data_IF_109746346909
#
_entry.id   IF_109746346909
#
_cell.length_a   1.000
_cell.length_b   1.000
_cell.length_c   1.000
_cell.angle_alpha   90.00
_cell.angle_beta   90.00
_cell.angle_gamma   90.00
#
_symmetry.space_group_name_H-M   'P 1'
#
loop_
_entity.id
_entity.type
_entity.pdbx_description
1 polymer ?
#
# COMPACT_ATOMS: atom_id res chain seq x y z
N UNK A 1 4.95 -13.00 1.98
CA UNK A 1 4.71 -12.29 0.72
C UNK A 1 4.48 -10.71 0.76
N UNK A 2 3.36 -10.17 1.47
CA UNK A 2 2.84 -9.20 1.51
C UNK A 2 3.15 -8.17 2.54
N UNK A 3 3.97 -6.97 2.32
CA UNK A 3 4.32 -5.86 3.63
C UNK A 3 2.68 -5.05 3.99
N UNK A 4 2.40 -5.19 4.87
CA UNK A 4 1.32 -4.00 5.00
C UNK A 4 1.81 -2.76 5.93
N UNK A 5 1.55 -1.75 5.37
CA UNK A 5 2.43 -0.98 6.10
C UNK A 5 0.88 0.79 6.36
N UNK A 6 1.14 1.52 7.03
CA UNK A 6 -0.07 2.65 7.33
C UNK A 6 0.86 3.72 8.06
N UNK A 7 0.61 5.03 7.44
CA UNK A 7 0.78 6.38 8.12
C UNK A 7 -0.49 7.23 8.35
N UNK A 8 -0.82 7.94 9.28
CA UNK A 8 -1.34 9.12 9.80
C UNK A 8 -0.51 10.10 10.10
N UNK A 9 -0.87 11.37 8.90
CA UNK A 9 -0.49 12.94 9.05
C UNK A 9 -1.17 13.59 9.62
N UNK A 10 -1.17 14.72 10.55
CA UNK A 10 -2.04 15.38 10.70
C UNK A 10 -1.76 16.44 9.45
N UNK A 11 -3.07 17.36 9.58
CA UNK A 11 -3.08 18.28 9.02
C UNK A 11 -4.06 19.45 9.06
N UNK A 12 -3.45 20.53 8.74
CA UNK A 12 -4.44 22.21 9.34
C UNK A 12 -5.36 22.18 7.88
N UNK A 13 -4.70 22.37 7.31
CA UNK A 13 -5.77 22.21 6.19
C UNK A 13 -5.70 20.66 5.27
N UNK A 14 -6.22 19.88 4.41
CA UNK A 14 -6.24 18.71 4.40
C UNK A 14 -5.80 19.49 2.62
N UNK A 15 -4.68 19.01 2.08
CA UNK A 15 -4.48 18.95 0.73
C UNK A 15 -5.49 18.25 -0.29
N UNK A 16 -5.53 18.85 -1.57
CA UNK A 16 -6.09 17.61 -2.70
C UNK A 16 -5.34 16.42 -2.86
N UNK A 17 -5.94 15.57 -2.92
CA UNK A 17 -5.97 13.74 -3.16
C UNK A 17 -4.89 13.18 -3.75
N UNK A 18 -4.11 14.34 -5.27
CA UNK A 18 -3.35 14.41 -6.10
C UNK A 18 -2.23 14.78 -4.61
N UNK A 19 -1.99 15.54 -4.14
CA UNK A 19 -0.72 16.11 -3.60
C UNK A 19 -0.89 15.05 -2.22
N UNK A 20 -2.02 14.43 -1.36
CA UNK A 20 -1.55 13.65 -0.50
C UNK A 20 -1.18 12.35 -1.11
N UNK A 21 -1.66 11.87 -2.81
CA UNK A 21 -0.54 10.88 -3.35
C UNK A 21 0.28 10.87 -3.37
N UNK A 22 0.69 11.64 -4.49
CA UNK A 22 2.14 12.76 -3.95
C UNK A 22 3.13 12.36 -2.79
N UNK A 23 2.68 12.97 -1.70
CA UNK A 23 3.41 13.03 -0.86
C UNK A 23 3.46 11.51 -0.27
N UNK A 24 3.07 11.12 -0.09
CA UNK A 24 2.98 9.51 0.39
C UNK A 24 3.76 8.64 -0.89
N UNK A 25 3.33 8.95 -1.24
CA UNK A 25 4.28 7.66 -2.34
C UNK A 25 5.36 8.01 -3.33
N UNK A 26 5.29 8.94 -3.90
CA UNK A 26 6.78 9.61 -4.14
C UNK A 26 7.81 9.29 -3.25
N UNK A 27 8.41 9.61 -2.00
CA UNK A 27 9.22 9.32 -1.48
C UNK A 27 9.33 7.67 -0.84
N UNK A 28 8.50 7.15 -0.54
CA UNK A 28 8.46 5.72 -0.73
C UNK A 28 8.96 4.86 -2.14
N UNK A 29 8.92 5.68 -3.32
CA UNK A 29 9.02 5.05 -4.31
C UNK A 29 10.65 5.24 -4.80
N UNK A 30 10.94 6.47 -3.95
CA UNK A 30 12.50 7.14 -4.20
C UNK A 30 13.57 5.92 -2.99
N UNK A 31 12.77 5.64 -2.12
CA UNK A 31 13.35 5.10 -1.10
C UNK A 31 13.25 3.28 -1.25
N UNK A 32 12.46 2.89 -1.62
CA UNK A 32 12.66 1.94 -2.71
C UNK A 32 13.54 1.77 -3.59
N UNK A 33 13.74 2.57 -4.60
CA UNK A 33 14.49 2.71 -5.36
C UNK A 33 15.95 2.05 -5.90
N UNK A 34 16.47 2.67 -3.75
CA UNK A 34 17.98 2.98 -3.40
C UNK A 34 18.03 1.47 -3.87
N UNK A 35 17.46 0.57 -3.45
CA UNK A 35 17.99 -0.88 -3.54
C UNK A 35 18.25 -1.59 -4.77
N UNK A 36 18.44 -0.36 -6.05
CA UNK A 36 18.60 -1.15 -7.45
C UNK A 36 17.44 -1.62 -8.23
N UNK A 37 15.89 -0.88 -7.97
CA UNK A 37 14.93 -1.37 -8.32
C UNK A 37 14.18 0.01 -8.59
N UNK A 38 13.55 0.09 -10.26
CA UNK A 38 13.02 1.39 -10.67
C UNK A 38 11.56 1.69 -10.52
N UNK A 39 11.40 1.87 -9.36
CA UNK A 39 9.97 2.16 -8.45
C UNK A 39 9.44 3.36 -8.87
N UNK A 40 8.34 3.49 -9.24
CA UNK A 40 7.94 4.91 -9.69
C UNK A 40 6.04 4.94 -9.02
N UNK A 41 5.74 5.78 -9.04
CA UNK A 41 4.28 5.96 -9.22
C UNK A 41 3.72 6.37 -10.46
N UNK A 42 2.43 5.18 -10.88
CA UNK A 42 2.06 5.82 -11.54
C UNK A 42 0.35 5.53 -11.46
N UNK A 43 -0.19 5.77 -12.65
CA UNK A 43 -1.99 5.98 -12.28
C UNK A 43 -2.30 7.39 -11.16
N UNK A 44 -3.04 6.95 -10.34
CA UNK A 44 -3.29 7.64 -9.22
C UNK A 44 -3.19 7.65 -7.74
N UNK A 45 -2.38 5.89 -7.54
CA UNK A 45 -2.09 5.92 -6.76
C UNK A 45 -1.27 4.75 -6.40
N UNK A 46 -0.36 4.02 -7.17
CA UNK A 46 -0.47 2.37 -7.82
C UNK A 46 1.26 2.82 -7.57
N UNK A 47 2.44 2.35 -6.82
CA UNK A 47 3.81 1.59 -7.18
C UNK A 47 4.06 0.75 -8.01
N UNK A 48 4.76 1.06 -8.96
CA UNK A 48 5.07 0.02 -9.80
C UNK A 48 7.10 -0.01 -10.31
N UNK A 49 7.10 -1.21 -10.72
CA UNK A 49 8.20 -1.78 -11.12
C UNK A 49 8.03 -1.21 -12.37
N UNK A 50 9.05 -0.43 -13.08
CA UNK A 50 9.53 0.15 -14.96
C UNK A 50 10.78 -0.65 -15.24
N UNK A 51 10.31 -1.86 -16.10
CA UNK A 51 11.20 -2.52 -16.88
C UNK A 51 10.98 -2.86 -18.11
N UNK A 52 12.05 -2.75 -18.90
CA UNK A 52 11.81 -2.68 -20.57
C UNK A 52 10.99 -2.11 -21.16
N UNK A 53 10.52 -1.14 -21.23
CA UNK A 53 9.01 -0.33 -21.35
C UNK A 53 8.12 -0.27 -20.63
N UNK A 54 7.91 -1.45 -19.42
CA UNK A 54 6.45 -1.98 -19.04
C UNK A 54 6.68 -1.22 -17.66
N UNK A 55 5.62 -0.84 -16.90
CA UNK A 55 5.06 -0.78 -15.55
C UNK A 55 4.34 -2.09 -15.24
N UNK A 56 5.10 -3.28 -13.92
CA UNK A 56 3.95 -4.05 -13.34
C UNK A 56 3.86 -3.22 -12.12
N UNK A 57 2.98 -3.72 -11.30
CA UNK A 57 1.98 -2.72 -10.15
C UNK A 57 2.76 -3.57 -8.97
N UNK A 58 3.23 -3.23 -8.02
CA UNK A 58 4.05 -3.84 -6.86
C UNK A 58 2.71 -3.31 -5.64
N UNK A 59 2.04 -2.45 -5.48
CA UNK A 59 1.40 -1.90 -4.10
C UNK A 59 -0.10 -1.45 -4.66
N UNK A 60 -1.14 -1.90 -3.35
CA UNK A 60 -2.73 -1.58 -3.65
C UNK A 60 -2.55 -0.25 -2.45
N UNK A 61 -2.98 0.42 -2.89
CA UNK A 61 -3.07 1.67 -1.58
C UNK A 61 -4.48 2.65 -1.61
N UNK A 62 -4.88 2.57 -0.05
CA UNK A 62 -6.08 3.63 -0.29
C UNK A 62 -5.83 4.68 1.24
N UNK A 63 -6.35 5.44 1.18
CA UNK A 63 -6.54 6.42 2.34
C UNK A 63 -8.02 6.79 3.04
N UNK A 64 -7.98 7.11 4.08
CA UNK A 64 -9.18 7.89 4.61
C UNK A 64 -8.76 9.50 5.01
N UNK A 65 -9.31 10.07 4.64
CA UNK A 65 -9.66 11.96 4.69
C UNK A 65 -10.17 12.05 6.02
N UNK A 66 -10.10 12.79 7.14
CA UNK A 66 -10.53 13.01 8.27
C UNK A 66 -10.37 14.80 7.88
N UNK A 67 -11.07 15.66 9.18
CA UNK A 67 -11.29 16.55 8.86
C UNK A 67 -9.58 16.82 9.11
N UNK A 68 -8.80 16.68 10.01
CA UNK A 68 -7.60 17.42 10.45
C UNK A 68 -6.30 16.22 10.20
N UNK A 69 -6.93 15.07 9.54
CA UNK A 69 -5.96 14.72 9.40
C UNK A 69 -6.46 12.98 8.48
N UNK A 70 -4.77 12.71 7.95
CA UNK A 70 -5.09 11.82 6.46
C UNK A 70 -4.75 10.14 7.32
N UNK A 71 -5.13 9.57 7.13
CA UNK A 71 -5.09 7.74 7.44
C UNK A 71 -4.58 7.28 6.35
N UNK A 72 -3.04 7.12 5.38
CA UNK A 72 -2.68 6.59 4.17
C UNK A 72 -2.56 5.20 4.48
N UNK A 73 -2.92 3.91 3.79
CA UNK A 73 -2.26 2.72 4.25
C UNK A 73 -1.81 2.13 2.38
N UNK A 74 -1.34 1.34 2.79
CA UNK A 74 -0.71 0.49 1.65
C UNK A 74 -0.05 -1.09 1.68
N UNK A 75 -0.37 -1.71 0.56
CA UNK A 75 0.81 -3.10 0.96
C UNK A 75 1.72 -3.51 -0.66
N UNK A 76 2.86 -3.84 0.19
CA UNK A 76 3.90 -4.17 -0.86
C UNK A 76 4.21 -5.52 -1.57
N UNK A 77 3.65 -5.78 -2.41
CA UNK A 77 4.21 -7.17 -2.51
C UNK A 77 5.30 -7.72 -2.83
N UNK A 78 6.06 -8.04 -2.04
CA UNK A 78 7.49 -8.71 -1.68
C UNK A 78 7.86 -9.99 -2.51
N UNK A 79 7.25 -10.98 -1.90
CA UNK A 79 7.49 -12.65 -2.56
C UNK A 79 6.15 -13.52 -2.31
N UNK A 80 4.99 -12.57 -2.43
CA UNK A 80 3.13 -12.92 -2.76
C UNK A 80 3.68 -14.19 -3.66
N UNK A 81 2.57 -15.34 -3.59
CA UNK A 81 2.16 -15.54 -4.72
C UNK A 81 1.05 -15.04 -5.72
N UNK A 82 1.44 -14.88 -6.84
CA UNK A 82 1.07 -13.94 -7.18
C UNK A 82 -0.23 -14.04 -8.24
N UNK A 83 -0.22 -15.26 -8.50
CA UNK A 83 -0.91 -16.66 -8.90
C UNK A 83 -2.40 -17.05 -8.47
N UNK A 84 -2.28 -16.86 -6.96
CA UNK A 84 -3.45 -16.29 -6.27
C UNK A 84 -4.43 -15.33 -6.29
N UNK A 85 -3.89 -13.97 -6.99
CA UNK A 85 -4.75 -12.97 -7.47
C UNK A 85 -5.36 -13.08 -8.45
N UNK A 86 -5.11 -14.04 -9.57
CA UNK A 86 -5.60 -14.57 -10.33
C UNK A 86 -6.59 -15.90 -10.10
N UNK A 87 -6.59 -16.20 -9.38
CA UNK A 87 -7.45 -17.21 -8.74
C UNK A 87 -8.62 -17.17 -7.79
N UNK A 88 -8.46 -15.61 -7.35
CA UNK A 88 -9.32 -15.61 -6.30
C UNK A 88 -10.08 -14.13 -6.54
N UNK A 89 -9.56 -13.24 -7.33
CA UNK A 89 -9.85 -11.80 -7.69
C UNK A 89 -10.33 -12.19 -9.20
N UNK A 90 -11.15 -11.38 -9.56
CA UNK A 90 -12.48 -11.09 -10.90
C UNK A 90 -11.62 -10.01 -11.23
N UNK A 91 -11.43 -9.73 -12.79
CA UNK A 91 -10.49 -8.52 -13.68
C UNK A 91 -11.76 -7.55 -12.49
N UNK A 92 -10.69 -6.22 -12.66
CA UNK A 92 -11.52 -5.00 -11.80
C UNK A 92 -12.70 -4.42 -13.06
N UNK A 93 -13.80 -3.72 -12.69
CA UNK A 93 -14.34 -3.24 -13.45
C UNK A 93 -14.40 -1.77 -14.01
N UNK A 94 -13.16 -1.63 -13.32
CA UNK A 94 -12.75 -0.25 -13.76
C UNK A 94 -10.94 -0.09 -13.28
N UNK A 95 -10.39 -0.14 -13.96
CA UNK A 95 -9.11 -0.03 -14.28
C UNK A 95 -7.79 1.14 -14.82
N UNK A 96 -6.39 1.58 -14.08
CA UNK A 96 -5.86 2.42 -14.65
C UNK A 96 -5.50 2.08 -15.99
N UNK A 97 -5.39 3.27 -16.87
CA UNK A 97 -5.31 3.44 -18.27
C UNK A 97 -3.70 2.58 -18.96
N UNK A 98 -2.80 2.63 -17.94
CA UNK A 98 -1.56 1.83 -17.77
C UNK A 98 -1.78 0.38 -17.66
N UNK A 99 -2.99 -0.04 -17.46
CA UNK A 99 -2.69 -1.49 -16.69
C UNK A 99 -3.48 -2.72 -18.20
N UNK A 100 -3.94 -1.59 -19.68
CA UNK A 100 -4.21 -1.84 -20.90
C UNK A 100 -4.52 -3.64 -20.81
N UNK A 101 -5.61 -3.69 -19.99
CA UNK A 101 -6.93 -5.06 -19.53
C UNK A 101 -5.72 -6.14 -19.85
N UNK A 102 -4.37 -6.20 -19.22
CA UNK A 102 -3.46 -7.40 -18.43
C UNK A 102 -4.42 -7.76 -17.52
N UNK A 103 -4.06 -9.08 -17.84
CA UNK A 103 -4.65 -10.15 -16.70
C UNK A 103 -3.57 -9.60 -15.18
N UNK A 104 -3.93 -10.68 -14.38
CA UNK A 104 -3.16 -10.24 -13.09
C UNK A 104 -1.64 -10.54 -13.19
N UNK A 105 -1.45 -11.64 -13.44
CA UNK A 105 -0.04 -11.96 -13.58
C UNK A 105 0.66 -11.05 -14.15
N UNK A 106 0.36 -10.38 -15.61
CA UNK A 106 1.04 -9.68 -16.38
C UNK A 106 0.55 -8.26 -15.98
N UNK A 107 0.01 -7.77 -15.18
CA UNK A 107 0.35 -6.72 -14.38
C UNK A 107 0.69 -6.27 -13.28
N UNK A 108 0.74 -7.73 -12.78
CA UNK A 108 1.40 -7.62 -11.18
C UNK A 108 2.74 -8.78 -11.09
N UNK A 109 3.45 -7.98 -10.31
CA UNK A 109 4.83 -8.53 -9.67
C UNK A 109 5.29 -7.77 -8.80
N UNK A 110 6.59 -8.94 -7.90
CA UNK A 110 6.96 -8.46 -6.73
C UNK A 110 8.52 -7.31 -6.75
N UNK A 111 8.62 -7.41 -5.26
CA UNK A 111 9.72 -6.25 -5.18
C UNK A 111 10.97 -7.64 -5.09
N UNK A 112 10.75 -8.42 -4.11
CA UNK A 112 12.09 -8.95 -3.76
C UNK A 112 13.05 -8.76 -3.45
N UNK A 113 13.11 -8.12 -2.22
CA UNK A 113 13.80 -7.07 -1.34
C UNK A 113 14.12 -8.24 -0.36
N UNK A 114 13.05 -8.85 0.44
CA UNK A 114 12.39 -8.86 1.85
C UNK A 114 12.17 -7.93 2.66
N UNK A 115 12.06 -8.23 4.25
CA UNK A 115 11.30 -7.52 5.00
C UNK A 115 11.80 -6.59 5.02
N UNK A 116 13.18 -6.89 5.81
CA UNK A 116 14.12 -5.59 6.41
C UNK A 116 14.42 -4.32 5.66
N UNK A 117 15.16 -4.67 4.02
CA UNK A 117 15.01 -3.77 3.30
C UNK A 117 13.84 -3.12 3.27
N UNK A 118 12.39 -3.75 2.55
CA UNK A 118 11.11 -3.31 2.93
C UNK A 118 10.82 -2.05 4.01
N UNK A 119 11.00 -2.94 5.00
CA UNK A 119 10.75 -1.93 6.36
C UNK A 119 11.80 -0.60 7.09
N UNK A 120 13.16 -0.54 6.07
CA UNK A 120 13.86 0.28 6.14
C UNK A 120 13.67 1.53 5.38
N UNK A 121 13.39 0.81 4.22
CA UNK A 121 12.74 2.50 2.72
C UNK A 121 11.39 2.72 3.49
N UNK A 122 10.71 2.37 3.97
CA UNK A 122 9.46 2.57 4.63
C UNK A 122 9.41 3.79 5.45
N UNK A 123 10.79 3.19 6.16
CA UNK A 123 11.23 4.01 8.02
C UNK A 123 12.38 5.68 7.24
N UNK A 124 13.05 5.15 5.90
CA UNK A 124 13.68 6.29 5.75
C UNK A 124 12.07 7.26 4.89
N UNK A 125 11.89 6.64 3.74
CA UNK A 125 10.46 7.59 3.62
C UNK A 125 9.88 8.64 4.23
N UNK A 126 9.36 8.02 5.36
CA UNK A 126 8.92 8.91 6.39
C UNK A 126 9.76 9.67 7.50
N UNK A 127 10.80 8.99 7.95
CA UNK A 127 11.64 9.72 8.62
C UNK A 127 11.27 9.34 9.96
N UNK A 128 10.58 8.16 9.93
CA UNK A 128 10.27 6.83 11.22
C UNK A 128 11.31 6.12 11.94
N UNK A 129 12.30 6.84 12.93
CA UNK A 129 12.96 6.18 13.34
C UNK A 129 13.11 5.85 14.86
N UNK A 130 11.85 6.08 15.40
CA UNK A 130 11.22 5.81 16.94
C UNK A 130 10.32 4.13 16.96
N UNK A 131 10.94 3.59 17.64
CA UNK A 131 10.35 2.76 17.99
C UNK A 131 9.22 2.89 19.37
N UNK A 132 7.79 3.08 18.64
CA UNK A 132 6.40 3.13 19.88
C UNK A 132 6.23 1.57 20.14
N UNK A 133 6.59 1.22 21.10
CA UNK A 133 6.40 -0.51 21.35
C UNK A 133 4.95 -0.70 22.16
N UNK A 134 4.39 0.64 22.72
CA UNK A 134 3.33 0.59 23.46
C UNK A 134 2.50 0.95 22.67
N UNK A 135 1.37 -0.13 22.42
CA UNK A 135 0.25 0.22 21.99
C UNK A 135 -1.39 -0.10 22.50
N UNK A 136 -2.29 0.15 22.35
CA UNK A 136 -3.21 0.24 23.09
C UNK A 136 -4.04 -1.10 22.80
N UNK A 137 -3.58 -2.40 24.10
CA UNK A 137 -3.59 -3.74 23.32
C UNK A 137 -5.06 -3.93 23.91
N UNK A 138 -6.06 -3.26 24.81
CA UNK A 138 -7.03 -3.66 25.32
C UNK A 138 -7.86 -3.29 24.31
N UNK A 139 -7.83 -1.76 24.00
CA UNK A 139 -8.84 -1.46 23.43
C UNK A 139 -9.03 -2.10 21.92
N UNK A 140 -7.92 -2.37 21.51
CA UNK A 140 -7.96 -2.98 20.46
C UNK A 140 -8.46 -4.90 20.35
N UNK A 141 -8.68 -5.31 21.31
CA UNK A 141 -8.97 -6.56 21.77
C UNK A 141 -10.41 -6.32 21.95
N UNK A 142 -10.75 -5.45 22.57
CA UNK A 142 -12.58 -5.06 22.41
C UNK A 142 -13.06 -5.12 21.34
N UNK A 143 -12.56 -4.07 20.27
CA UNK A 143 -12.93 -3.73 19.23
C UNK A 143 -12.70 -4.87 18.28
N UNK A 144 -12.00 -5.76 18.50
CA UNK A 144 -11.91 -7.49 17.65
C UNK A 144 -13.05 -8.30 18.61
N UNK A 145 -13.36 -8.34 19.77
CA UNK A 145 -13.92 -8.83 19.84
C UNK A 145 -16.06 -8.90 19.88
N UNK A 146 -15.57 -7.13 20.21
CA UNK A 146 -17.08 -6.73 19.87
C UNK A 146 -17.79 -6.60 18.25
N UNK A 147 -16.79 -6.16 17.80
CA UNK A 147 -17.13 -5.84 15.93
C UNK A 147 -16.59 -6.64 15.08
N UNK A 148 -15.15 -6.92 14.79
CA UNK A 148 -14.32 -7.61 13.80
C UNK A 148 -14.57 -8.87 13.66
N UNK A 149 -14.67 -9.58 15.03
CA UNK A 149 -15.10 -10.86 14.70
C UNK A 149 -16.68 -11.22 14.94
N UNK A 150 -17.74 -10.57 14.99
CA UNK A 150 -19.05 -10.47 14.48
C UNK A 150 -19.24 -11.14 12.98
N UNK A 151 -19.71 -11.74 12.66
CA UNK A 151 -20.38 -12.45 11.84
C UNK A 151 -21.32 -10.98 10.73
N UNK A 152 -22.33 -10.08 11.70
CA UNK A 152 -22.67 -9.46 11.05
C UNK A 152 -21.87 -8.41 10.48
N UNK A 153 -20.55 -8.46 11.29
CA UNK A 153 -19.34 -7.46 10.67
C UNK A 153 -18.98 -7.55 9.52
N UNK A 154 -18.58 -9.49 9.27
CA UNK A 154 -17.86 -9.75 8.38
C UNK A 154 -18.61 -10.43 7.24
N UNK A 155 -20.41 -10.27 7.16
CA UNK A 155 -21.37 -10.56 5.99
C UNK A 155 -21.92 -9.85 5.52
N UNK A 156 -21.70 -8.68 6.16
CA UNK A 156 -22.69 -7.30 5.78
C UNK A 156 -22.58 -6.58 4.60
N UNK A 157 -22.17 -6.97 3.70
CA UNK A 157 -21.88 -6.87 2.16
C UNK A 157 -22.88 -7.79 1.09
#
# INVERSE_FOLDING_TARGET
GCVMWSIVTPYRDVPPLEAIHAAMLDPLAEALSANGRNVAREGTSDLVIRAAGRAKKISGNALRVRRQSVLYHGTLLDAFPLELVGQLLRHPPREPEYRRQRSHSEFLTNLLLGREQIDKAVRTAFAAWGNKTTWPHQQVRQLVESRYEQTSWTERL
#
